data_IF_831881875001
#
_entry.id   IF_831881875001
#
_cell.length_a   1.000
_cell.length_b   1.000
_cell.length_c   1.000
_cell.angle_alpha   90.00
_cell.angle_beta   90.00
_cell.angle_gamma   90.00
#
_symmetry.space_group_name_H-M   'P 1'
#
loop_
_entity.id
_entity.type
_entity.pdbx_description
1 polymer ?
#
# COMPACT_ATOMS: atom_id res chain seq x y z
N UNK A 1 -19.39 1.61 18.66
CA UNK A 1 -18.25 1.83 19.19
C UNK A 1 -17.06 2.34 18.60
N UNK A 2 -16.28 2.97 18.74
CA UNK A 2 -15.78 3.69 17.65
C UNK A 2 -13.92 3.39 18.04
N UNK A 3 -13.80 2.09 18.53
CA UNK A 3 -12.70 1.57 18.60
C UNK A 3 -12.99 -0.07 19.04
N UNK A 4 -12.58 -1.12 18.13
CA UNK A 4 -12.31 -2.25 17.45
C UNK A 4 -10.94 -3.02 17.62
N UNK A 5 -10.51 -4.32 18.86
CA UNK A 5 -9.70 -4.67 18.41
C UNK A 5 -9.77 -6.34 17.57
N UNK A 6 -8.95 -6.54 17.09
CA UNK A 6 -8.78 -7.93 16.30
C UNK A 6 -7.59 -8.59 16.59
N UNK A 7 -7.70 -9.22 16.89
CA UNK A 7 -6.31 -10.46 17.44
C UNK A 7 -5.88 -11.41 16.54
N UNK A 8 -4.95 -11.82 15.72
CA UNK A 8 -4.88 -13.05 15.30
C UNK A 8 -4.22 -14.14 16.06
N UNK A 9 -4.80 -15.80 16.34
CA UNK A 9 -4.15 -16.50 17.50
C UNK A 9 -2.83 -16.64 16.93
N UNK A 10 -2.27 -16.44 15.86
CA UNK A 10 -0.56 -16.59 16.11
C UNK A 10 -0.35 -15.24 14.57
N UNK A 11 0.91 -15.20 14.96
CA UNK A 11 1.69 -14.28 14.24
C UNK A 11 0.96 -14.73 12.62
N UNK A 12 0.66 -13.35 11.44
CA UNK A 12 0.29 -13.67 10.28
C UNK A 12 0.72 -12.54 9.55
N UNK A 13 1.46 -11.69 10.47
CA UNK A 13 2.39 -10.95 9.28
C UNK A 13 1.49 -9.47 9.19
N UNK A 14 2.04 -8.52 8.27
CA UNK A 14 1.04 -7.66 8.22
C UNK A 14 0.40 -7.14 6.92
N UNK A 15 0.24 -7.57 6.07
CA UNK A 15 -0.47 -8.14 4.80
C UNK A 15 -1.77 -9.06 5.30
N UNK A 16 -1.60 -9.85 6.00
CA UNK A 16 -2.56 -10.31 6.97
C UNK A 16 -3.55 -9.90 7.66
N UNK A 17 -3.10 -8.55 8.56
CA UNK A 17 -3.33 -8.02 9.50
C UNK A 17 -3.78 -6.82 8.95
N UNK A 18 -3.68 -6.19 8.03
CA UNK A 18 -4.29 -4.87 7.11
C UNK A 18 -6.06 -5.87 6.12
N UNK A 19 -5.60 -6.98 5.80
CA UNK A 19 -6.98 -7.42 4.76
C UNK A 19 -7.87 -8.10 6.18
N UNK A 20 -7.53 -8.50 7.28
CA UNK A 20 -8.67 -8.59 8.53
C UNK A 20 -9.07 -7.12 9.02
N UNK A 21 -8.28 -6.27 8.69
CA UNK A 21 -8.56 -4.88 9.18
C UNK A 21 -10.00 -4.94 8.23
N UNK A 22 -9.25 -4.61 7.03
CA UNK A 22 -10.25 -4.06 6.25
C UNK A 22 -11.46 -5.09 5.75
N UNK A 23 -11.67 -6.42 5.87
CA UNK A 23 -12.56 -7.21 5.93
C UNK A 23 -13.46 -7.11 7.06
N UNK A 24 -13.02 -6.37 8.20
CA UNK A 24 -14.01 -6.17 9.51
C UNK A 24 -14.84 -4.96 9.58
N UNK A 25 -13.94 -4.04 8.67
CA UNK A 25 -14.59 -2.30 8.59
C UNK A 25 -15.83 -2.49 7.81
N UNK A 26 -16.42 -1.48 8.34
CA UNK A 26 -17.62 -1.06 7.29
C UNK A 26 -17.84 -0.15 6.45
N UNK A 27 -16.58 1.07 6.43
CA UNK A 27 -16.63 2.49 5.65
C UNK A 27 -16.47 1.51 4.30
N UNK A 28 -17.09 2.80 3.65
CA UNK A 28 -16.52 2.33 1.91
C UNK A 28 -15.09 2.48 1.22
N UNK A 29 -14.96 3.87 2.25
CA UNK A 29 -13.09 3.74 2.22
C UNK A 29 -12.39 3.16 3.44
N UNK A 30 -11.60 2.99 3.08
CA UNK A 30 -10.37 2.59 3.89
C UNK A 30 -9.11 3.60 4.41
N UNK A 31 -9.31 3.62 5.45
CA UNK A 31 -7.42 4.50 5.73
C UNK A 31 -6.32 3.81 6.60
N UNK A 32 -5.63 3.66 6.43
CA UNK A 32 -4.17 2.98 6.86
C UNK A 32 -3.15 3.61 7.34
N UNK A 33 -2.54 3.13 8.35
CA UNK A 33 -1.74 4.43 9.42
C UNK A 33 -0.73 3.18 10.54
N UNK A 34 0.44 2.61 10.09
CA UNK A 34 0.96 2.19 10.88
C UNK A 34 1.32 2.62 12.25
N UNK A 35 1.07 1.81 13.36
CA UNK A 35 1.35 2.11 14.68
C UNK A 35 2.83 2.52 14.98
N UNK A 36 3.52 2.93 14.52
CA UNK A 36 5.19 2.98 15.03
C UNK A 36 5.11 4.83 14.91
N UNK A 37 4.51 5.38 14.75
CA UNK A 37 4.48 6.85 14.92
C UNK A 37 4.98 7.48 13.95
N UNK A 38 5.34 7.04 13.12
CA UNK A 38 7.13 7.63 12.16
C UNK A 38 5.59 8.69 11.08
N UNK A 39 4.06 8.47 10.76
CA UNK A 39 3.36 9.01 9.89
C UNK A 39 2.50 10.09 10.88
N UNK A 40 2.01 10.73 10.29
CA UNK A 40 1.13 11.98 11.50
C UNK A 40 -0.27 11.49 10.79
N UNK A 41 -1.49 11.46 11.94
CA UNK A 41 -2.80 10.84 11.56
C UNK A 41 -3.24 12.13 11.06
N UNK A 42 -2.65 13.32 11.28
CA UNK A 42 -3.52 14.64 10.61
C UNK A 42 -3.11 14.28 9.25
N UNK A 43 -2.40 13.98 8.37
CA UNK A 43 -2.48 13.87 6.90
C UNK A 43 -3.51 12.60 6.19
N UNK A 44 -4.25 11.94 7.32
CA UNK A 44 -5.19 11.08 6.54
C UNK A 44 -6.81 11.98 6.51
N UNK A 45 -6.91 13.07 6.60
CA UNK A 45 -7.99 13.82 6.60
C UNK A 45 -7.39 14.53 4.58
N UNK A 46 -6.33 14.65 4.40
CA UNK A 46 -5.85 14.85 3.57
C UNK A 46 -5.78 13.88 1.95
N UNK A 47 -5.76 12.89 2.48
CA UNK A 47 -5.98 11.36 1.84
C UNK A 47 -7.10 11.34 1.40
N UNK A 48 -8.29 11.35 2.14
CA UNK A 48 -9.70 11.38 2.26
C UNK A 48 -10.04 12.10 0.98
N UNK A 49 -9.98 13.35 1.60
CA UNK A 49 -10.43 14.22 0.84
C UNK A 49 -10.29 14.72 -1.03
N UNK A 50 -8.71 13.68 -1.16
CA UNK A 50 -7.98 13.67 -2.74
C UNK A 50 -8.68 12.90 -3.06
N UNK A 51 -9.23 11.39 -2.45
CA UNK A 51 -10.05 10.69 -3.24
C UNK A 51 -11.39 11.14 -3.27
N UNK A 52 -12.15 11.46 -2.16
CA UNK A 52 -13.29 12.01 -2.61
C UNK A 52 -13.98 13.17 -3.46
N UNK A 53 -12.76 13.76 -3.98
CA UNK A 53 -13.24 15.05 -4.19
C UNK A 53 -14.10 14.81 -5.64
N UNK A 54 -14.63 15.86 -5.74
CA UNK A 54 -15.66 15.93 -6.83
C UNK A 54 -15.08 15.76 -8.05
N UNK A 55 -14.20 16.23 -8.50
CA UNK A 55 -13.62 16.00 -9.77
C UNK A 55 -12.91 14.91 -9.68
N UNK A 56 -12.69 13.76 -8.65
CA UNK A 56 -12.38 12.82 -8.97
C UNK A 56 -12.35 11.60 -9.86
N UNK A 57 -11.42 10.87 -10.63
CA UNK A 57 -11.51 9.85 -11.78
C UNK A 57 -12.57 8.84 -11.32
N UNK A 58 -13.67 8.40 -12.04
CA UNK A 58 -14.74 7.61 -11.58
C UNK A 58 -13.95 6.26 -11.16
N UNK A 59 -12.81 5.70 -11.97
CA UNK A 59 -11.63 4.99 -11.55
C UNK A 59 -10.64 4.81 -10.30
N UNK A 60 -10.46 6.09 -9.66
CA UNK A 60 -9.77 6.59 -8.13
C UNK A 60 -9.73 5.92 -7.52
N UNK A 61 -8.93 5.02 -7.06
CA UNK A 61 -9.45 3.59 -6.09
C UNK A 61 -8.62 4.11 -4.63
N UNK A 62 -7.35 4.61 -4.51
CA UNK A 62 -6.09 4.58 -3.90
C UNK A 62 -5.77 5.92 -3.89
N UNK A 63 -5.28 6.53 -3.16
CA UNK A 63 -4.10 7.84 -2.64
C UNK A 63 -3.38 6.81 -1.41
N UNK A 64 -2.06 7.20 -2.77
CA UNK A 64 -0.67 6.69 -2.07
C UNK A 64 -0.30 8.20 -1.03
N UNK A 65 0.24 7.71 0.20
CA UNK A 65 0.91 8.62 1.02
C UNK A 65 2.63 8.26 0.32
N UNK A 66 3.31 9.99 0.28
CA UNK A 66 4.29 9.44 -0.50
C UNK A 66 5.21 10.88 0.58
N UNK A 67 5.94 10.22 1.46
CA UNK A 67 6.91 11.13 2.56
C UNK A 67 8.15 11.65 2.12
N UNK A 68 7.87 12.93 2.04
CA UNK A 68 8.59 14.31 1.92
C UNK A 68 10.24 14.29 2.31
N UNK A 69 9.92 14.15 3.64
CA UNK A 69 11.53 14.67 4.66
C UNK A 69 11.99 12.80 4.67
N UNK A 70 12.33 11.89 4.47
CA UNK A 70 13.19 10.72 4.83
C UNK A 70 13.88 11.49 6.24
N UNK A 71 14.14 11.68 7.69
CA UNK A 71 15.49 11.40 8.08
C UNK A 71 16.13 9.99 8.33
N UNK A 72 15.99 9.67 7.34
CA UNK A 72 17.14 8.19 7.25
C UNK A 72 18.71 8.22 6.56
N UNK A 73 19.60 7.65 7.23
CA UNK A 73 21.03 7.69 6.72
C UNK A 73 21.23 7.54 5.20
N UNK A 74 22.17 8.04 4.84
CA UNK A 74 22.17 8.46 3.04
C UNK A 74 22.28 7.08 2.59
N UNK A 75 22.85 5.82 3.48
CA UNK A 75 22.77 4.47 2.68
C UNK A 75 21.19 3.71 2.84
N UNK A 76 21.01 3.91 3.38
CA UNK A 76 19.18 3.80 3.39
C UNK A 76 18.14 4.06 2.44
N UNK A 77 18.56 5.42 2.20
CA UNK A 77 17.90 6.29 1.42
C UNK A 77 18.21 6.11 -0.35
N UNK A 78 19.90 5.70 -0.54
CA UNK A 78 19.96 5.16 -1.76
C UNK A 78 19.51 3.28 -1.86
N UNK A 79 19.67 2.62 -0.88
CA UNK A 79 18.96 1.57 -1.17
C UNK A 79 17.47 1.28 -1.07
N UNK A 80 16.76 2.38 -0.80
CA UNK A 80 15.10 2.22 -1.10
C UNK A 80 14.99 2.63 -2.17
N UNK A 81 15.93 4.15 -2.89
CA UNK A 81 15.79 4.46 -4.17
C UNK A 81 15.84 3.45 -5.35
N UNK A 82 17.27 2.68 -5.10
CA UNK A 82 17.43 1.68 -5.93
C UNK A 82 16.25 0.68 -5.72
N UNK A 83 15.49 0.09 -4.65
CA UNK A 83 14.44 -0.71 -4.79
C UNK A 83 13.38 -0.20 -5.43
N UNK A 84 12.97 1.31 -5.09
CA UNK A 84 11.61 1.69 -5.88
C UNK A 84 11.87 1.87 -7.59
N UNK A 85 13.44 2.04 -7.99
CA UNK A 85 13.76 2.33 -8.87
C UNK A 85 13.43 1.51 -10.35
N UNK A 86 13.59 -0.04 -9.50
CA UNK A 86 13.83 -1.86 -9.92
C UNK A 86 12.13 -1.53 -9.94
N UNK A 87 11.41 -1.62 -8.55
CA UNK A 87 10.48 -1.86 -8.87
C UNK A 87 9.41 -0.82 -10.01
N UNK A 88 9.80 0.09 -10.02
CA UNK A 88 8.98 1.37 -11.14
C UNK A 88 9.55 0.52 -11.92
N UNK A 89 10.53 0.25 -12.91
CA UNK A 89 11.03 -0.11 -14.30
C UNK A 89 9.83 -0.89 -14.41
N UNK A 90 10.25 -2.58 -13.42
CA UNK A 90 9.54 -3.29 -13.14
C UNK A 90 7.64 -3.35 -14.04
N UNK A 91 7.50 -2.66 -12.46
CA UNK A 91 5.83 -2.69 -12.69
C UNK A 91 5.36 -1.58 -13.41
N UNK A 92 5.86 -0.70 -13.90
CA UNK A 92 5.59 0.30 -14.46
C UNK A 92 4.67 1.46 -13.59
N UNK A 93 4.65 1.22 -12.27
CA UNK A 93 3.67 1.86 -11.46
C UNK A 93 4.16 3.35 -11.27
N UNK A 94 3.25 4.03 -10.82
CA UNK A 94 3.19 5.92 -10.44
C UNK A 94 3.73 5.80 -9.01
N UNK A 95 3.81 4.65 -8.25
CA UNK A 95 4.42 4.89 -6.65
C UNK A 95 5.61 5.33 -6.71
N UNK A 96 5.81 5.97 -5.93
CA UNK A 96 7.07 7.10 -5.45
C UNK A 96 7.91 6.57 -4.30
N UNK A 97 6.81 5.47 -3.15
CA UNK A 97 7.24 5.08 -1.78
C UNK A 97 6.00 4.33 -1.81
N UNK A 98 6.33 2.89 -2.26
CA UNK A 98 5.76 1.74 -1.56
C UNK A 98 5.85 1.36 -0.61
N UNK A 99 7.01 1.54 1.06
CA UNK A 99 6.81 1.64 1.90
C UNK A 99 6.11 2.45 2.82
N UNK A 100 5.54 3.42 2.54
CA UNK A 100 4.10 4.04 3.19
C UNK A 100 3.34 3.14 3.55
N UNK A 101 3.15 2.98 4.64
CA UNK A 101 1.55 2.45 5.41
C UNK A 101 0.47 3.24 4.93
N UNK A 102 0.87 4.32 5.05
CA UNK A 102 -0.46 5.46 5.43
C UNK A 102 -0.97 5.79 3.38
N UNK A 103 -2.20 5.36 3.73
CA UNK A 103 -2.88 5.13 2.07
C UNK A 103 -4.46 5.53 2.81
N UNK A 104 -5.33 5.98 1.49
CA UNK A 104 -6.39 5.70 1.48
C UNK A 104 -6.91 4.89 0.07
N UNK A 105 -8.10 4.29 0.52
CA UNK A 105 -8.64 3.58 -0.91
C UNK A 105 -10.05 3.27 -0.76
N UNK A 106 -10.61 2.63 -1.57
CA UNK A 106 -11.81 1.93 -1.93
C UNK A 106 -11.94 0.50 -1.64
N UNK A 107 -12.78 0.31 -0.40
CA UNK A 107 -12.89 -0.88 0.12
C UNK A 107 -13.04 -1.97 -0.46
N UNK A 108 -14.01 -1.68 -1.47
CA UNK A 108 -14.30 -2.87 -2.55
C UNK A 108 -13.44 -3.50 -3.69
N UNK A 109 -12.42 -2.28 -3.96
CA UNK A 109 -11.46 -2.11 -5.15
C UNK A 109 -10.25 -2.92 -4.57
N UNK A 110 -10.10 -3.20 -3.05
CA UNK A 110 -8.95 -3.89 -2.37
C UNK A 110 -9.35 -4.87 -2.24
N UNK A 111 -10.50 -5.61 -1.80
CA UNK A 111 -10.95 -6.98 -1.60
C UNK A 111 -11.09 -7.26 -2.55
N UNK A 112 -11.03 -7.14 -4.15
CA UNK A 112 -10.91 -7.99 -5.21
C UNK A 112 -9.16 -8.23 -5.74
N UNK A 113 -8.10 -7.70 -4.92
CA UNK A 113 -7.03 -7.51 -5.38
C UNK A 113 -6.82 -9.48 -4.36
N UNK A 114 -5.94 -9.83 -5.11
CA UNK A 114 -5.45 -11.02 -4.69
C UNK A 114 -4.63 -10.84 -3.30
N UNK A 115 -4.85 -12.20 -2.73
CA UNK A 115 -4.17 -11.87 -1.54
C UNK A 115 -2.76 -13.02 -1.81
N UNK A 116 -1.47 -12.39 -1.01
CA UNK A 116 -0.30 -12.83 -0.65
C UNK A 116 0.27 -12.51 0.33
N UNK A 117 0.98 -13.14 1.28
CA UNK A 117 2.05 -12.08 2.03
C UNK A 117 2.75 -11.24 1.55
N UNK A 118 3.02 -9.90 2.15
CA UNK A 118 3.76 -8.74 2.03
C UNK A 118 3.02 -7.98 0.55
N UNK A 119 1.74 -8.40 0.34
CA UNK A 119 0.80 -7.75 -1.00
C UNK A 119 0.92 -6.48 -0.31
N UNK A 120 0.65 -5.85 0.46
CA UNK A 120 0.80 -4.50 1.39
C UNK A 120 1.79 -3.15 0.49
N UNK A 121 2.84 -3.97 -0.36
CA UNK A 121 4.52 -3.44 -0.51
C UNK A 121 3.80 -3.21 -2.28
N UNK A 122 2.88 -3.53 -2.53
CA UNK A 122 2.78 -3.77 -4.04
C UNK A 122 1.07 -3.39 -4.21
N UNK A 123 -0.47 -3.16 -3.27
CA UNK A 123 -1.29 -2.62 -3.66
C UNK A 123 -1.74 -1.43 -4.29
N UNK A 124 -0.57 -0.88 -4.40
CA UNK A 124 -0.49 0.74 -6.19
C UNK A 124 -0.68 0.23 -7.26
N UNK A 125 0.49 -1.08 -7.27
CA UNK A 125 1.05 -1.88 -8.72
C UNK A 125 -0.46 -2.79 -8.97
N UNK A 126 -1.12 -3.26 -8.41
CA UNK A 126 -2.25 -4.33 -7.92
C UNK A 126 -3.81 -3.60 -8.52
N UNK A 127 -3.98 -2.44 -7.69
CA UNK A 127 -5.16 -1.51 -8.35
C UNK A 127 -5.16 -1.16 -9.48
N UNK A 128 -3.48 -0.78 -9.79
CA UNK A 128 -3.54 -0.34 -11.11
C UNK A 128 -3.57 -1.44 -12.10
N UNK A 129 -2.69 -2.82 -11.71
CA UNK A 129 -3.31 -4.09 -12.63
C UNK A 129 -4.84 -4.02 -12.80
N UNK A 130 -5.97 -3.80 -11.86
CA UNK A 130 -7.37 -3.98 -11.91
C UNK A 130 -7.63 -2.79 -12.92
N UNK A 131 -6.77 -2.43 -13.08
CA UNK A 131 -7.61 -0.69 -13.85
C UNK A 131 -7.88 0.57 -13.25
N UNK A 132 -7.58 0.82 -11.87
CA UNK A 132 -7.84 1.72 -11.09
C UNK A 132 -6.76 2.42 -11.68
N UNK A 133 -7.40 3.65 -10.94
CA UNK A 133 -6.34 4.75 -11.04
C UNK A 133 -5.57 4.98 -9.52
N UNK A 134 -4.63 5.45 -9.83
CA UNK A 134 -3.59 5.49 -8.05
C UNK A 134 -2.89 6.93 -8.16
N UNK A 135 -3.65 7.55 -7.30
CA UNK A 135 -2.48 8.86 -7.32
C UNK A 135 -1.68 8.88 -6.02
N UNK A 136 -0.51 10.17 -5.76
CA UNK A 136 0.19 10.58 -4.84
C UNK A 136 -0.56 11.08 -3.93
N UNK A 137 -0.17 11.73 -2.73
CA UNK A 137 0.00 13.09 -1.63
C UNK A 137 1.22 12.90 -1.28
N UNK A 138 1.52 13.96 -0.91
CA UNK A 138 2.89 13.92 -0.05
C UNK A 138 2.17 14.30 1.43
N UNK A 139 3.16 13.57 2.15
CA UNK A 139 2.87 13.38 3.84
C UNK A 139 3.80 13.83 4.57
N UNK A 140 3.46 14.34 5.71
CA UNK A 140 4.66 14.71 7.07
C UNK A 140 5.14 13.07 6.93
N UNK A 141 6.58 13.31 7.79
CA UNK A 141 7.42 12.51 8.38
C UNK A 141 8.12 12.81 9.38
N UNK A 142 8.18 11.88 10.20
CA UNK A 142 8.55 12.40 11.87
C UNK A 142 9.31 11.50 12.06
N UNK A 143 10.40 11.35 12.82
CA UNK A 143 11.17 10.40 13.46
C UNK A 143 10.79 9.50 14.23
N UNK A 144 11.56 7.73 13.84
CA UNK A 144 10.55 7.19 14.90
C UNK A 144 11.28 7.27 16.22
N UNK A 145 9.77 7.00 16.99
CA UNK A 145 10.21 7.64 18.93
C UNK A 145 10.21 6.18 19.36
N UNK A 146 9.76 5.23 19.15
CA UNK A 146 10.08 3.69 19.74
C UNK A 146 10.43 3.13 18.78
N UNK A 147 10.91 1.94 19.50
CA UNK A 147 11.22 0.40 18.67
C UNK A 147 12.83 0.63 18.12
N UNK A 148 13.58 -0.91 18.20
CA UNK A 148 14.63 -1.05 17.61
C UNK A 148 13.96 -2.08 16.04
N UNK A 149 14.95 -1.45 15.01
CA UNK A 149 14.95 -2.44 13.65
C UNK A 149 15.11 -3.55 13.85
N UNK A 150 13.92 -4.56 13.81
CA UNK A 150 13.81 -6.33 14.04
C UNK A 150 14.57 -6.97 12.10
N UNK A 151 15.47 -6.01 11.37
CA UNK A 151 15.32 -6.19 9.96
C UNK A 151 16.98 -6.39 9.57
N UNK A 152 17.03 -8.06 9.80
CA UNK A 152 18.27 -8.85 8.92
C UNK A 152 18.01 -8.74 7.42
N UNK A 153 18.99 -7.92 6.34
CA UNK A 153 19.22 -7.62 5.39
C UNK A 153 19.00 -8.38 4.47
N UNK A 154 19.67 -9.77 4.35
CA UNK A 154 19.96 -10.59 3.24
C UNK A 154 18.50 -11.47 2.74
N UNK A 155 17.67 -12.11 4.15
CA UNK A 155 16.38 -12.91 3.86
C UNK A 155 15.60 -11.81 3.21
N UNK A 156 15.14 -10.20 3.54
CA UNK A 156 14.15 -9.65 3.08
C UNK A 156 14.54 -9.24 1.51
N UNK A 157 15.54 -9.77 1.27
CA UNK A 157 16.12 -9.47 -0.37
C UNK A 157 15.23 -9.91 -0.84
N UNK A 158 15.72 -11.77 -0.49
CA UNK A 158 15.08 -12.76 -1.45
C UNK A 158 14.05 -12.99 -1.39
N UNK A 159 13.07 -12.69 -0.13
CA UNK A 159 11.16 -12.30 -0.24
C UNK A 159 10.85 -11.19 -1.04
N UNK A 160 11.75 -10.55 -1.54
CA UNK A 160 11.37 -9.35 -2.16
C UNK A 160 11.49 -9.47 -3.38
N UNK A 161 12.60 -10.18 -3.72
CA UNK A 161 12.38 -10.77 -5.14
C UNK A 161 11.76 -11.45 -5.90
N UNK A 162 11.51 -12.54 -5.27
CA UNK A 162 10.26 -13.81 -5.10
C UNK A 162 9.21 -12.77 -5.08
N UNK A 163 8.71 -12.34 -4.29
CA UNK A 163 7.09 -11.72 -4.55
C UNK A 163 7.17 -10.54 -5.55
N UNK A 164 8.11 -10.14 -6.15
CA UNK A 164 8.45 -9.01 -7.27
C UNK A 164 7.83 -10.30 -8.61
N UNK A 165 8.75 -11.41 -8.42
CA UNK A 165 8.62 -12.38 -9.91
C UNK A 165 7.08 -12.86 -9.80
N UNK A 166 6.44 -13.13 -8.40
CA UNK A 166 5.00 -13.62 -8.47
C UNK A 166 4.38 -12.43 -9.25
N UNK A 167 4.34 -11.13 -8.57
CA UNK A 167 3.20 -10.14 -9.06
C UNK A 167 3.49 -9.61 -10.36
N UNK A 168 4.79 -9.60 -10.73
CA UNK A 168 4.99 -9.82 -12.69
C UNK A 168 4.07 -10.74 -12.76
N UNK A 169 4.63 -12.15 -12.42
CA UNK A 169 4.27 -13.16 -13.28
C UNK A 169 2.35 -12.88 -13.87
N UNK A 170 1.84 -12.45 -12.35
CA UNK A 170 0.25 -12.37 -11.74
C UNK A 170 -0.45 -11.23 -13.05
N UNK A 171 0.11 -10.11 -12.84
CA UNK A 171 -0.24 -9.08 -14.23
C UNK A 171 -0.18 -9.71 -15.12
N UNK A 172 1.06 -10.22 -16.08
CA UNK A 172 1.45 -10.52 -17.06
C UNK A 172 0.43 -11.68 -17.55
N UNK A 173 -0.17 -12.34 -16.55
CA UNK A 173 -1.48 -13.22 -16.56
C UNK A 173 -3.18 -12.98 -16.43
N UNK A 174 -3.04 -11.66 -15.76
CA UNK A 174 -4.36 -11.06 -15.98
C UNK A 174 -4.94 -11.20 -17.32
N UNK A 175 -6.38 -11.20 -17.30
CA UNK A 175 -7.01 -10.90 -18.43
C UNK A 175 -7.79 -9.65 -17.81
N UNK A 176 -8.12 -8.59 -18.95
CA UNK A 176 -9.26 -7.76 -18.09
C UNK A 176 -10.45 -8.02 -19.41
N UNK A 177 -11.31 -8.16 -18.66
CA UNK A 177 -12.66 -8.51 -19.85
C UNK A 177 -13.73 -7.17 -20.30
N UNK A 178 -12.78 -5.92 -19.91
CA UNK A 178 -13.49 -4.82 -20.48
C UNK A 178 -14.74 -4.36 -20.16
N UNK A 179 -15.54 -5.38 -19.28
CA UNK A 179 -16.58 -5.31 -18.80
C UNK A 179 -17.50 -6.50 -18.56
N UNK A 180 -18.66 -6.62 -18.68
CA UNK A 180 -19.85 -7.70 -18.54
C UNK A 180 -21.26 -7.28 -18.73
N UNK A 181 -21.44 -7.56 -19.77
CA UNK A 181 -23.10 -7.84 -20.33
C UNK A 181 -23.85 -8.54 -19.58
N UNK A 182 -25.27 -8.61 -19.31
CA UNK A 182 -25.85 -9.76 -18.47
C UNK A 182 -27.13 -9.61 -20.19
N UNK A 183 -26.66 -10.97 -20.58
CA UNK A 183 -27.39 -11.20 -21.81
C UNK A 183 -28.60 -12.21 -21.52
#
# INVERSE_FOLDING_TARGET
PNLRVLGHRKNAGQSRAIRTGVLAAKGPVILTLDGDGQNDPADLGGLLGQLIRADAPAELALIQGRREKRIDSGWKKFGSRLANNVRRSILKDSNADSGCGMRAFRRDAYLQLPYFDHMHRYVPALMQSEGYTVEERPVGHRARQHGQSNYTNFGRLADAMSDMRGVMWLRKRRRSPGGVDEI
#
